data_IF_328729194473
#
_entry.id   IF_328729194473
#
_cell.length_a   1.000
_cell.length_b   1.000
_cell.length_c   1.000
_cell.angle_alpha   90.00
_cell.angle_beta   90.00
_cell.angle_gamma   90.00
#
_symmetry.space_group_name_H-M   'P 1'
#
loop_
_entity.id
_entity.type
_entity.pdbx_description
1 polymer ?
#
# COMPACT_ATOMS: atom_id res chain seq x y z
N UNK A 1 45.69 18.23 87.62
CA UNK A 1 46.32 19.03 86.81
C UNK A 1 45.62 18.16 85.42
N UNK A 2 44.39 18.63 85.62
CA UNK A 2 43.88 18.11 83.99
C UNK A 2 43.72 19.01 82.58
N UNK A 3 43.93 19.05 81.95
CA UNK A 3 44.33 19.61 80.45
C UNK A 3 42.79 18.81 79.60
N UNK A 4 41.24 19.30 79.78
CA UNK A 4 40.29 19.00 78.75
C UNK A 4 40.93 20.07 77.54
N UNK A 5 41.03 18.66 76.01
CA UNK A 5 41.23 19.60 74.77
C UNK A 5 39.21 18.87 74.03
N UNK A 6 38.72 20.82 74.43
CA UNK A 6 37.95 20.57 73.18
C UNK A 6 37.58 20.58 71.89
N UNK A 7 37.28 19.33 70.84
CA UNK A 7 37.10 18.95 69.38
C UNK A 7 36.03 19.37 69.36
N UNK A 8 36.23 20.35 68.68
CA UNK A 8 35.09 21.33 67.62
C UNK A 8 34.77 20.40 66.42
N UNK A 9 34.09 19.60 66.23
CA UNK A 9 32.85 18.87 65.54
C UNK A 9 32.73 19.89 64.68
N UNK A 10 33.14 20.51 63.50
CA UNK A 10 32.66 20.90 62.40
C UNK A 10 32.12 19.89 61.63
N UNK A 11 30.12 20.14 62.00
CA UNK A 11 29.83 19.20 61.39
C UNK A 11 29.50 19.95 59.53
N UNK A 12 30.04 19.41 58.72
CA UNK A 12 29.83 19.50 57.36
C UNK A 12 28.75 19.52 56.56
N UNK A 13 27.62 20.02 56.18
CA UNK A 13 26.01 20.16 55.89
C UNK A 13 26.87 19.76 54.58
N UNK A 14 27.15 19.04 53.63
CA UNK A 14 27.18 18.29 52.92
C UNK A 14 25.35 18.42 51.82
N UNK A 15 25.10 19.77 51.33
CA UNK A 15 23.65 19.79 50.68
C UNK A 15 24.47 18.93 49.60
N UNK A 16 23.69 17.71 49.46
CA UNK A 16 23.44 16.85 48.00
C UNK A 16 22.28 17.64 47.00
N UNK A 17 22.55 18.58 46.26
CA UNK A 17 22.06 18.91 45.44
C UNK A 17 22.05 17.98 44.34
N UNK A 18 20.86 17.14 44.38
CA UNK A 18 20.04 16.14 43.79
C UNK A 18 19.75 17.48 41.95
N UNK A 19 21.05 17.06 41.63
CA UNK A 19 20.32 17.51 40.20
C UNK A 19 19.69 16.51 39.31
N UNK A 20 17.94 16.95 39.14
CA UNK A 20 17.45 16.20 38.80
C UNK A 20 17.81 16.06 37.15
N UNK A 21 18.41 15.03 36.74
CA UNK A 21 18.81 14.82 35.24
C UNK A 21 17.45 14.72 34.47
N UNK A 22 17.46 15.75 33.67
CA UNK A 22 15.91 15.70 32.97
C UNK A 22 15.88 14.02 32.88
N UNK A 23 14.71 13.61 32.76
CA UNK A 23 13.72 12.24 32.39
C UNK A 23 14.19 12.07 30.97
N UNK A 24 15.03 11.47 30.52
CA UNK A 24 15.23 11.78 29.17
C UNK A 24 13.82 10.85 28.30
N UNK A 25 12.80 11.69 27.89
CA UNK A 25 11.85 11.36 27.23
C UNK A 25 12.07 10.49 26.48
N UNK A 26 11.27 8.96 26.43
CA UNK A 26 11.46 7.98 26.05
C UNK A 26 10.44 8.01 25.35
N UNK A 27 10.62 7.65 24.03
CA UNK A 27 9.99 7.60 22.75
C UNK A 27 8.76 6.59 23.40
N UNK A 28 7.41 7.15 23.52
CA UNK A 28 6.17 6.55 23.49
C UNK A 28 6.18 5.35 22.70
N UNK A 29 5.96 3.90 23.03
CA UNK A 29 4.96 3.06 22.26
C UNK A 29 4.55 2.75 21.13
N UNK A 30 4.38 2.71 20.05
CA UNK A 30 3.18 2.39 19.18
C UNK A 30 2.08 2.03 19.73
N UNK A 31 1.17 2.61 19.76
CA UNK A 31 -0.03 2.22 20.28
C UNK A 31 -1.33 2.05 18.75
N UNK A 32 -1.19 0.22 18.73
CA UNK A 32 -2.09 -0.58 17.85
C UNK A 32 -3.13 -0.18 18.09
N UNK A 33 -4.06 0.52 16.81
CA UNK A 33 -5.85 0.25 17.42
C UNK A 33 -6.42 -0.98 18.45
N UNK A 34 -7.23 -0.81 19.06
CA UNK A 34 -7.66 -2.72 19.24
C UNK A 34 -8.57 -3.09 18.42
N UNK A 35 -8.33 -3.78 18.12
CA UNK A 35 -9.78 -4.39 17.54
C UNK A 35 -10.87 -4.32 17.83
N UNK A 36 -11.93 -4.61 17.73
CA UNK A 36 -13.45 -4.42 18.50
C UNK A 36 -13.72 -6.02 18.23
N UNK A 37 -13.74 -6.65 19.30
CA UNK A 37 -14.12 -8.19 19.67
C UNK A 37 -15.43 -9.08 18.39
N UNK A 38 -15.41 -9.40 17.67
CA UNK A 38 -15.89 -10.32 16.93
C UNK A 38 -16.04 -9.45 15.45
N UNK A 39 -15.16 -8.76 15.25
CA UNK A 39 -15.33 -7.13 13.48
C UNK A 39 -13.88 -8.36 12.93
N UNK A 40 -13.15 -9.30 13.76
CA UNK A 40 -12.41 -10.39 12.54
C UNK A 40 -12.55 -10.99 13.16
N UNK A 41 -12.84 -12.06 12.07
CA UNK A 41 -13.38 -13.58 12.51
C UNK A 41 -11.58 -14.28 12.38
N UNK A 42 -10.57 -13.87 12.02
CA UNK A 42 -9.63 -14.33 11.39
C UNK A 42 -8.43 -14.51 12.98
N UNK A 43 -7.85 -15.18 13.01
CA UNK A 43 -6.60 -15.23 14.13
C UNK A 43 -5.57 -15.01 13.58
N UNK A 44 -3.93 -14.21 13.89
CA UNK A 44 -3.29 -13.95 13.24
C UNK A 44 -2.67 -14.85 11.68
N UNK A 45 -2.69 -16.15 12.58
CA UNK A 45 -2.61 -17.41 11.59
C UNK A 45 -3.27 -17.85 10.32
N UNK A 46 -4.59 -17.56 10.37
CA UNK A 46 -5.46 -17.50 9.25
C UNK A 46 -5.78 -16.46 8.73
N UNK A 47 -4.80 -14.94 8.97
CA UNK A 47 -5.21 -13.89 8.47
C UNK A 47 -3.60 -13.79 7.34
N UNK A 48 -2.90 -14.70 7.75
CA UNK A 48 -1.93 -15.04 6.68
C UNK A 48 -2.37 -16.33 5.59
N UNK A 49 -3.10 -17.19 5.52
CA UNK A 49 -3.46 -17.75 5.18
C UNK A 49 -4.43 -17.17 3.77
N UNK A 50 -5.15 -16.14 4.98
CA UNK A 50 -6.08 -15.17 3.74
C UNK A 50 -5.09 -14.65 2.89
N UNK A 51 -4.03 -14.06 3.18
CA UNK A 51 -3.46 -13.02 2.32
C UNK A 51 -2.42 -13.50 1.21
N UNK A 52 -2.31 -15.34 1.45
CA UNK A 52 -1.72 -16.22 0.89
C UNK A 52 -2.63 -16.20 -0.49
N UNK A 53 -3.75 -16.75 -0.14
CA UNK A 53 -4.90 -16.88 -1.35
C UNK A 53 -5.30 -15.94 -1.94
N UNK A 54 -5.60 -14.90 -1.37
CA UNK A 54 -5.93 -13.40 -2.18
C UNK A 54 -4.63 -13.05 -2.61
N UNK A 55 -3.44 -12.60 -2.53
CA UNK A 55 -1.64 -13.00 -3.25
C UNK A 55 -1.79 -13.88 -4.25
N UNK A 56 -2.31 -15.20 -4.43
CA UNK A 56 -2.03 -16.22 -5.57
C UNK A 56 -3.33 -15.54 -6.55
N UNK A 57 -4.25 -14.94 -6.24
CA UNK A 57 -5.37 -14.36 -7.20
C UNK A 57 -4.93 -12.93 -7.86
N UNK A 58 -3.87 -12.23 -7.07
CA UNK A 58 -3.53 -11.07 -7.50
C UNK A 58 -2.47 -11.52 -8.63
N UNK A 59 -1.95 -12.38 -8.31
CA UNK A 59 -0.55 -13.03 -9.12
C UNK A 59 -1.02 -13.27 -10.24
N UNK A 60 -2.54 -13.47 -10.58
CA UNK A 60 -2.96 -14.35 -12.03
C UNK A 60 -3.42 -13.54 -12.57
N UNK A 61 -3.93 -11.99 -12.36
CA UNK A 61 -4.49 -10.67 -12.86
C UNK A 61 -3.34 -9.43 -12.95
N UNK A 62 -2.48 -9.31 -12.16
CA UNK A 62 -1.44 -8.63 -12.33
C UNK A 62 0.17 -9.01 -12.47
N UNK A 63 0.64 -8.38 -13.42
CA UNK A 63 1.97 -9.03 -14.06
C UNK A 63 2.48 -8.08 -12.24
N UNK A 64 3.43 -8.84 -11.78
CA UNK A 64 4.88 -8.53 -11.04
C UNK A 64 5.71 -8.82 -11.59
N UNK A 65 6.86 -7.54 -11.49
CA UNK A 65 8.35 -7.45 -11.42
C UNK A 65 8.93 -8.52 -11.25
N UNK A 66 9.49 -9.27 -12.06
CA UNK A 66 10.44 -10.31 -11.37
C UNK A 66 12.07 -10.25 -11.84
N UNK A 67 12.14 -9.01 -10.90
CA UNK A 67 13.40 -8.63 -10.73
C UNK A 67 13.66 -8.43 -9.01
N UNK A 68 14.38 -9.72 -8.35
CA UNK A 68 14.79 -9.72 -7.18
C UNK A 68 15.32 -8.47 -6.59
N UNK A 69 16.55 -7.61 -7.11
CA UNK A 69 17.11 -6.91 -7.04
C UNK A 69 16.50 -5.24 -6.95
N UNK A 70 15.58 -5.28 -7.12
CA UNK A 70 14.29 -4.25 -7.36
C UNK A 70 13.75 -4.13 -6.46
N UNK A 71 12.84 -5.31 -6.19
CA UNK A 71 11.92 -5.72 -4.59
C UNK A 71 13.11 -5.63 -3.35
N UNK A 72 14.16 -6.14 -3.60
CA UNK A 72 14.82 -5.90 -2.68
C UNK A 72 15.40 -4.46 -1.71
N UNK A 73 15.48 -3.85 -2.62
CA UNK A 73 15.47 -2.26 -2.27
C UNK A 73 13.95 -1.60 -1.16
N UNK A 74 12.72 -2.15 -1.93
CA UNK A 74 11.70 -1.79 -1.02
C UNK A 74 11.54 -2.56 0.47
N UNK A 75 12.28 -3.84 0.10
CA UNK A 75 11.66 -4.68 1.28
C UNK A 75 13.04 -4.58 2.52
N UNK A 76 13.97 -3.90 2.16
CA UNK A 76 14.94 -3.47 3.04
C UNK A 76 14.45 -2.30 3.75
N UNK A 77 13.67 -1.10 3.13
CA UNK A 77 12.86 -0.04 3.79
C UNK A 77 11.89 -0.71 4.61
N UNK A 78 10.88 -1.65 4.24
CA UNK A 78 10.22 -2.51 4.75
C UNK A 78 10.56 -3.04 6.57
N UNK A 79 11.71 -3.89 6.00
CA UNK A 79 12.38 -4.26 6.57
C UNK A 79 12.50 -3.30 8.64
N UNK A 80 13.07 -2.18 7.76
CA UNK A 80 13.94 -1.17 8.85
C UNK A 80 12.38 -0.42 9.60
N UNK A 81 11.05 -0.20 8.52
CA UNK A 81 10.18 0.13 9.23
C UNK A 81 9.78 -0.98 10.19
N UNK A 82 9.49 -2.06 10.13
CA UNK A 82 9.41 -3.58 11.21
C UNK A 82 10.10 -3.49 12.30
N UNK A 83 11.44 -3.10 12.32
CA UNK A 83 11.61 -2.74 13.67
C UNK A 83 11.65 -2.03 14.34
N UNK A 84 10.67 -1.28 14.31
CA UNK A 84 9.58 -0.02 15.20
C UNK A 84 8.36 -0.43 15.35
N UNK A 85 8.02 -1.68 15.21
CA UNK A 85 6.83 -2.21 15.43
C UNK A 85 6.83 -3.13 16.96
N UNK A 86 5.95 -3.14 17.93
CA UNK A 86 5.58 -4.03 18.45
C UNK A 86 5.64 -5.28 18.53
N UNK A 87 6.44 -5.92 19.39
CA UNK A 87 6.26 -7.70 19.20
C UNK A 87 5.35 -8.42 18.31
N UNK A 88 5.30 -8.29 17.16
CA UNK A 88 4.27 -9.68 16.13
C UNK A 88 5.19 -10.49 15.37
N UNK A 89 3.94 -11.66 14.86
CA UNK A 89 4.71 -12.28 13.81
C UNK A 89 4.31 -12.23 12.23
N UNK A 90 4.01 -10.76 12.14
CA UNK A 90 3.65 -10.18 10.80
C UNK A 90 4.70 -10.63 9.85
N UNK A 91 4.71 -11.21 8.79
CA UNK A 91 6.07 -11.27 7.75
C UNK A 91 5.87 -10.47 6.81
N UNK A 92 6.17 -9.04 6.97
CA UNK A 92 5.93 -8.23 5.53
C UNK A 92 6.80 -8.45 4.62
N UNK A 93 6.10 -8.75 2.95
CA UNK A 93 6.61 -9.28 2.05
C UNK A 93 6.40 -7.94 0.70
N UNK A 94 7.07 -7.31 0.48
CA UNK A 94 6.80 -6.15 -1.10
C UNK A 94 6.87 -7.06 -1.91
N UNK A 95 5.95 -6.12 -3.29
CA UNK A 95 5.92 -6.85 -4.26
C UNK A 95 5.99 -5.36 -5.44
N UNK A 96 6.83 -5.64 -6.22
CA UNK A 96 6.71 -4.37 -7.32
C UNK A 96 6.01 -4.97 -8.65
N UNK A 97 5.04 -4.08 -8.43
CA UNK A 97 3.91 -4.28 -9.92
C UNK A 97 3.88 -3.47 -10.99
N UNK A 98 4.01 -3.82 -11.72
CA UNK A 98 3.74 -3.37 -13.09
C UNK A 98 2.19 -3.17 -13.85
N UNK A 99 1.70 -2.01 -13.93
CA UNK A 99 0.14 -1.25 -13.84
C UNK A 99 0.65 0.30 -14.33
N UNK A 100 -0.62 0.05 -15.16
CA UNK A 100 -0.71 2.02 -15.52
C UNK A 100 -0.79 2.85 -14.76
N UNK A 101 -1.48 2.31 -13.55
CA UNK A 101 -1.88 3.32 -12.20
C UNK A 101 -1.29 3.59 -11.24
N UNK A 102 -1.37 4.37 -10.86
CA UNK A 102 -0.60 4.98 -9.27
C UNK A 102 -1.17 4.06 -8.43
N UNK A 103 -0.85 2.88 -8.29
CA UNK A 103 -1.40 2.03 -7.26
C UNK A 103 -0.24 2.19 -6.21
N UNK A 104 -0.41 1.47 -4.73
CA UNK A 104 -0.13 1.30 -3.64
C UNK A 104 -1.00 0.46 -2.50
N UNK A 105 -1.07 -0.59 -2.12
CA UNK A 105 -2.22 -1.59 -1.58
C UNK A 105 -1.77 -2.62 -0.89
N UNK A 106 -1.84 -2.93 0.37
CA UNK A 106 -1.44 -4.05 1.58
C UNK A 106 -2.60 -4.89 1.55
N UNK A 107 -2.47 -6.48 1.50
CA UNK A 107 -3.81 -7.64 2.28
C UNK A 107 -3.26 -7.74 3.12
N UNK A 108 -4.32 -8.83 4.26
CA UNK A 108 -3.98 -9.55 5.10
C UNK A 108 -2.47 -10.29 4.81
N UNK A 109 -2.12 -10.76 5.96
CA UNK A 109 -1.07 -11.74 6.33
C UNK A 109 0.27 -10.94 5.80
N UNK A 110 0.37 -9.73 5.40
CA UNK A 110 1.99 -9.19 5.45
C UNK A 110 2.31 -8.60 4.12
N UNK A 111 1.67 -9.04 3.31
CA UNK A 111 1.60 -8.54 1.58
C UNK A 111 1.68 -6.97 1.17
N UNK A 112 2.50 -6.94 0.64
CA UNK A 112 2.01 -4.95 0.18
C UNK A 112 2.39 -5.12 -1.53
N UNK A 113 1.89 -4.46 -2.26
CA UNK A 113 2.01 -4.70 -3.60
C UNK A 113 2.38 -3.22 -3.83
N UNK A 114 3.45 -2.69 -4.71
CA UNK A 114 3.18 -1.34 -4.91
C UNK A 114 4.01 -0.86 -6.61
N UNK A 115 3.21 -0.35 -7.45
CA UNK A 115 3.05 0.25 -8.59
C UNK A 115 4.44 1.16 -9.10
N UNK A 116 5.08 0.69 -10.37
CA UNK A 116 6.30 1.03 -10.79
C UNK A 116 5.73 2.74 -11.28
N UNK A 117 4.64 3.12 -11.13
CA UNK A 117 4.24 4.24 -11.23
C UNK A 117 4.26 5.48 -9.73
N UNK A 118 4.00 4.50 -8.74
CA UNK A 118 4.33 4.92 -7.67
C UNK A 118 5.99 5.28 -7.05
N UNK A 119 6.28 4.15 -7.14
CA UNK A 119 7.99 4.37 -7.43
C UNK A 119 8.47 5.64 -8.61
N UNK A 120 8.05 5.93 -9.80
CA UNK A 120 8.32 7.11 -10.69
C UNK A 120 7.60 8.45 -9.80
N UNK A 121 6.98 8.39 -9.12
CA UNK A 121 6.36 9.75 -8.49
C UNK A 121 6.73 10.01 -6.95
N UNK A 122 7.57 9.21 -6.38
CA UNK A 122 8.66 9.23 -5.36
C UNK A 122 9.90 10.34 -5.91
N UNK A 123 9.82 10.93 -4.73
CA UNK A 123 11.06 12.21 -5.36
C UNK A 123 12.18 11.89 -3.96
N UNK A 124 12.45 11.05 -3.09
CA UNK A 124 12.94 9.85 -1.82
C UNK A 124 12.61 8.64 -1.47
N UNK A 125 13.84 8.37 -0.65
CA UNK A 125 13.52 7.44 -0.45
C UNK A 125 12.67 7.48 1.08
N UNK A 126 12.65 8.81 2.04
CA UNK A 126 11.47 8.74 2.73
C UNK A 126 10.52 8.89 2.06
N UNK A 127 10.21 9.44 1.19
CA UNK A 127 8.32 9.47 0.44
C UNK A 127 8.16 8.15 0.61
N UNK A 128 8.88 6.73 -0.40
CA UNK A 128 8.75 5.75 -0.37
C UNK A 128 9.15 5.13 0.87
N UNK A 129 9.64 5.27 1.63
CA UNK A 129 9.25 4.94 2.95
C UNK A 129 7.85 5.40 3.70
N UNK A 130 7.56 6.31 3.82
CA UNK A 130 6.37 6.77 3.93
C UNK A 130 4.95 6.41 3.12
N UNK A 131 4.59 5.66 1.89
CA UNK A 131 3.83 4.96 1.56
C UNK A 131 3.65 3.65 1.93
N UNK A 132 5.27 2.43 1.95
CA UNK A 132 5.26 1.66 2.73
C UNK A 132 4.94 2.05 4.18
N UNK A 133 5.43 2.67 5.16
CA UNK A 133 4.90 2.75 6.44
C UNK A 133 2.81 2.92 6.17
N UNK A 134 2.76 3.34 5.38
CA UNK A 134 0.99 3.96 5.05
C UNK A 134 0.45 2.14 5.00
N UNK A 135 0.76 1.57 4.09
CA UNK A 135 0.37 0.23 3.72
C UNK A 135 0.69 -0.97 5.19
N UNK A 136 1.52 -0.67 5.87
CA UNK A 136 2.15 -1.78 6.86
C UNK A 136 0.98 -1.07 7.90
N UNK A 137 0.70 0.16 8.31
CA UNK A 137 -0.52 0.41 9.04
C UNK A 137 -1.70 0.12 8.77
N UNK A 138 -2.11 -0.22 7.27
CA UNK A 138 -3.09 -0.98 7.50
C UNK A 138 -3.25 -2.12 7.67
N UNK A 139 -1.92 -3.24 7.26
CA UNK A 139 -2.22 -4.49 8.00
C UNK A 139 -1.96 -4.76 9.49
N UNK A 140 -0.87 -4.07 10.50
CA UNK A 140 -0.75 -3.29 11.57
C UNK A 140 -2.23 -3.42 12.06
N UNK A 141 -3.16 -2.45 11.44
CA UNK A 141 -4.67 -2.38 12.35
C UNK A 141 -5.66 -3.45 11.54
N UNK A 142 -4.83 -4.55 10.80
CA UNK A 142 -5.78 -5.78 10.07
C UNK A 142 -6.95 -5.37 9.20
N UNK A 143 -7.13 -4.25 9.12
CA UNK A 143 -8.07 -3.86 7.92
C UNK A 143 -8.54 -4.79 7.29
N UNK A 144 -7.63 -4.85 6.75
CA UNK A 144 -8.13 -6.05 4.96
C UNK A 144 -8.58 -7.83 5.59
N UNK A 145 -8.32 -7.98 6.90
CA UNK A 145 -8.92 -8.89 7.68
C UNK A 145 -10.49 -8.28 8.42
N UNK A 146 -10.76 -7.30 9.02
CA UNK A 146 -11.79 -6.77 9.35
C UNK A 146 -12.96 -6.54 8.26
N UNK A 147 -12.23 -6.10 7.15
CA UNK A 147 -13.37 -5.93 5.92
C UNK A 147 -13.71 -7.23 5.38
N UNK A 148 -12.65 -7.92 5.25
CA UNK A 148 -12.44 -9.50 4.47
C UNK A 148 -13.96 -10.11 5.38
N UNK A 149 -14.11 -10.30 6.88
CA UNK A 149 -14.96 -10.93 7.57
C UNK A 149 -15.91 -10.48 7.78
N UNK A 150 -16.19 -9.12 7.56
CA UNK A 150 -17.51 -8.08 7.08
C UNK A 150 -18.01 -9.00 6.02
N UNK A 151 -17.30 -8.71 4.88
CA UNK A 151 -18.03 -9.52 3.16
C UNK A 151 -18.29 -10.76 3.82
N UNK A 152 -17.29 -11.51 4.33
CA UNK A 152 -17.65 -13.35 4.41
C UNK A 152 -18.97 -13.35 5.13
N UNK A 153 -19.46 -12.54 6.22
CA UNK A 153 -20.57 -12.82 7.13
C UNK A 153 -21.73 -12.35 5.88
N UNK A 154 -21.59 -11.07 5.38
CA UNK A 154 -22.58 -10.45 4.07
C UNK A 154 -22.68 -11.70 3.61
N UNK A 155 -21.69 -12.37 2.05
CA UNK A 155 -21.72 -12.94 1.35
C UNK A 155 -22.14 -14.27 1.34
N UNK A 156 -21.33 -15.25 2.56
CA UNK A 156 -21.14 -16.24 2.67
C UNK A 156 -21.81 -16.67 4.04
N UNK A 157 -22.69 -15.63 4.78
CA UNK A 157 -23.09 -16.22 5.87
C UNK A 157 -22.18 -16.88 7.50
N UNK A 158 -21.20 -16.52 6.77
CA UNK A 158 -19.65 -17.40 7.96
C UNK A 158 -19.40 -16.12 8.93
N UNK A 159 -19.06 -17.29 10.14
CA UNK A 159 -18.70 -16.24 11.15
C UNK A 159 -17.18 -16.93 12.25
N UNK A 160 -16.82 -18.29 11.23
CA UNK A 160 -15.77 -18.21 11.46
C UNK A 160 -15.04 -19.41 10.35
N UNK A 161 -13.45 -19.58 10.33
CA UNK A 161 -13.22 -19.42 9.64
C UNK A 161 -12.43 -21.09 10.49
N UNK A 162 -12.04 -21.86 9.56
CA UNK A 162 -11.03 -23.15 9.82
C UNK A 162 -9.47 -23.17 9.77
N UNK A 163 -8.70 -24.14 9.08
CA UNK A 163 -7.76 -24.09 8.81
C UNK A 163 -7.32 -23.17 7.35
N UNK A 164 -6.08 -23.35 6.87
CA UNK A 164 -5.63 -23.03 5.37
C UNK A 164 -6.36 -23.39 4.34
N UNK A 165 -7.09 -24.77 4.33
CA UNK A 165 -7.60 -25.27 3.39
C UNK A 165 -8.98 -24.48 3.14
N UNK A 166 -9.80 -24.55 4.26
CA UNK A 166 -11.20 -23.91 4.67
C UNK A 166 -10.96 -22.26 4.20
N UNK A 167 -9.84 -21.62 4.53
CA UNK A 167 -9.62 -20.29 4.33
C UNK A 167 -9.44 -19.88 2.87
N UNK A 168 -8.85 -20.51 2.49
CA UNK A 168 -8.97 -20.56 0.68
C UNK A 168 -10.16 -21.07 -0.09
N UNK A 169 -10.99 -22.01 0.64
CA UNK A 169 -11.88 -22.05 -0.33
C UNK A 169 -13.24 -21.30 0.10
N UNK A 170 -13.39 -20.41 1.19
CA UNK A 170 -14.00 -19.41 1.35
C UNK A 170 -13.83 -17.60 0.56
N UNK A 171 -12.59 -18.02 0.54
CA UNK A 171 -12.31 -17.04 -0.21
C UNK A 171 -12.10 -17.22 -1.78
N UNK A 172 -12.03 -17.86 -2.87
CA UNK A 172 -12.48 -18.37 -3.45
C UNK A 172 -13.79 -18.62 -3.76
N UNK A 173 -14.80 -19.40 -2.92
CA UNK A 173 -16.09 -18.79 -2.94
C UNK A 173 -16.89 -17.55 -2.79
N UNK A 174 -16.20 -16.65 -1.87
CA UNK A 174 -16.64 -15.39 -1.93
C UNK A 174 -16.28 -14.33 -3.29
N UNK A 175 -14.97 -14.52 -3.58
CA UNK A 175 -14.34 -14.34 -4.83
C UNK A 175 -15.31 -14.52 -6.29
N UNK A 176 -15.79 -16.10 -6.42
CA UNK A 176 -16.73 -15.63 -7.47
C UNK A 176 -17.91 -15.24 -7.58
N UNK A 177 -18.43 -15.15 -5.73
CA UNK A 177 -19.83 -14.28 -5.88
C UNK A 177 -20.11 -13.14 -5.83
N UNK A 178 -18.60 -12.92 -5.93
CA UNK A 178 -18.48 -10.97 -5.94
C UNK A 178 -18.56 -10.13 -7.46
N UNK A 179 -17.54 -11.35 -8.28
CA UNK A 179 -17.69 -11.46 -9.27
C UNK A 179 -19.04 -11.75 -9.95
N UNK A 180 -19.48 -12.28 -9.66
CA UNK A 180 -21.34 -12.67 -10.31
C UNK A 180 -21.89 -11.37 -9.80
N UNK A 181 -22.15 -11.29 -8.30
CA UNK A 181 -22.86 -9.94 -8.07
C UNK A 181 -22.24 -8.08 -9.19
N UNK A 182 -21.15 -8.03 -8.57
CA UNK A 182 -21.00 -6.90 -9.56
C UNK A 182 -21.47 -6.76 -10.88
N UNK A 183 -21.77 -7.40 -11.62
CA UNK A 183 -22.16 -7.71 -12.73
C UNK A 183 -23.85 -7.69 -12.82
N UNK A 184 -24.16 -7.05 -11.92
CA UNK A 184 -25.64 -7.56 -11.58
C UNK A 184 -25.73 -6.35 -10.49
N UNK A 185 -24.94 -5.15 -10.19
CA UNK A 185 -25.36 -3.94 -8.70
C UNK A 185 -24.25 -2.98 -9.00
N UNK A 186 -25.00 -1.82 -9.68
CA UNK A 186 -24.02 -0.47 -9.78
C UNK A 186 -23.76 -0.01 -8.25
N UNK A 187 -23.59 -0.88 -7.46
CA UNK A 187 -23.47 -0.13 -6.01
C UNK A 187 -22.26 -0.20 -5.71
N UNK A 188 -21.81 1.64 -5.49
CA UNK A 188 -20.50 2.13 -4.91
C UNK A 188 -20.79 2.74 -3.77
N UNK A 189 -21.85 3.10 -3.44
CA UNK A 189 -21.95 4.45 -2.47
C UNK A 189 -21.60 3.66 -0.91
N UNK A 190 -21.36 2.89 0.08
CA UNK A 190 -21.77 2.53 1.56
C UNK A 190 -20.22 2.22 1.94
N UNK A 191 -19.65 2.55 1.58
CA UNK A 191 -17.92 2.18 1.55
C UNK A 191 -17.42 3.55 2.51
N UNK A 192 -17.21 4.72 1.96
CA UNK A 192 -16.98 6.05 2.19
C UNK A 192 -16.27 6.46 3.61
N UNK A 193 -17.11 6.18 4.58
CA UNK A 193 -16.96 6.45 6.13
C UNK A 193 -15.88 5.55 6.95
N UNK A 194 -16.23 4.30 6.57
CA UNK A 194 -15.21 3.33 7.35
C UNK A 194 -14.16 3.37 6.65
N UNK A 195 -13.67 3.59 5.56
CA UNK A 195 -12.66 3.49 4.80
C UNK A 195 -11.34 5.09 5.22
N UNK A 196 -12.23 5.97 5.56
CA UNK A 196 -11.70 7.29 6.07
C UNK A 196 -10.92 6.89 7.32
N UNK A 197 -11.83 6.24 8.29
CA UNK A 197 -11.32 5.92 9.65
C UNK A 197 -9.64 5.13 9.41
N UNK A 198 -10.01 3.81 8.85
CA UNK A 198 -9.00 2.80 8.73
C UNK A 198 -7.86 3.96 8.22
N UNK A 199 -8.14 4.94 6.98
CA UNK A 199 -6.81 5.49 6.26
C UNK A 199 -6.45 6.43 7.05
N UNK A 200 -7.29 6.82 8.60
CA UNK A 200 -6.28 7.72 9.71
C UNK A 200 -5.82 6.89 10.17
N UNK A 201 -6.00 5.92 10.85
CA UNK A 201 -5.24 4.89 11.67
C UNK A 201 -3.83 4.84 10.75
N UNK A 202 -4.00 4.32 9.36
CA UNK A 202 -2.94 3.80 8.63
C UNK A 202 -1.67 4.86 8.73
N UNK A 203 -2.30 6.15 8.59
CA UNK A 203 -1.50 7.63 8.68
C UNK A 203 -1.06 7.91 9.81
N UNK A 204 -2.22 7.70 11.03
CA UNK A 204 -1.38 7.41 12.43
C UNK A 204 0.09 6.50 12.39
N UNK A 205 -0.21 5.38 12.37
CA UNK A 205 0.81 4.42 12.26
C UNK A 205 2.09 4.67 11.41
N UNK A 206 2.11 4.98 10.44
CA UNK A 206 2.98 5.22 8.88
C UNK A 206 3.75 6.78 9.81
N UNK A 207 3.16 7.55 10.24
CA UNK A 207 3.81 8.63 10.57
C UNK A 207 4.54 8.37 11.92
N UNK A 208 4.51 7.14 12.96
CA UNK A 208 5.28 6.67 13.83
C UNK A 208 6.37 6.06 13.11
N UNK A 209 6.00 5.21 12.18
CA UNK A 209 7.24 4.53 11.95
C UNK A 209 8.23 4.57 11.18
N UNK A 210 7.47 5.90 10.33
CA UNK A 210 8.89 6.56 9.48
C UNK A 210 9.94 7.52 10.31
N UNK A 211 9.07 8.29 11.54
CA UNK A 211 9.89 8.56 12.16
C UNK A 211 11.10 7.99 13.04
N UNK A 212 10.54 7.08 13.92
CA UNK A 212 11.24 5.98 14.48
C UNK A 212 12.44 5.38 13.43
N UNK A 213 12.01 5.18 12.68
CA UNK A 213 12.90 4.55 11.09
C UNK A 213 14.08 5.49 10.88
N UNK A 214 13.97 6.75 11.17
CA UNK A 214 15.09 7.81 11.13
C UNK A 214 14.25 8.25 9.16
N UNK A 215 13.28 8.25 8.52
CA UNK A 215 12.59 8.87 7.65
C UNK A 215 12.23 10.10 7.75
N UNK A 216 12.03 11.08 7.09
CA UNK A 216 11.57 12.27 7.59
C UNK A 216 9.55 12.09 7.13
N UNK A 217 9.11 12.67 8.17
CA UNK A 217 7.88 12.52 8.45
C UNK A 217 7.15 13.92 7.46
N UNK A 218 7.92 14.73 7.47
CA UNK A 218 7.42 16.22 5.97
C UNK A 218 7.37 15.63 4.62
N UNK A 219 8.61 14.03 4.18
CA UNK A 219 8.62 13.90 3.38
C UNK A 219 7.29 13.10 2.71
N UNK A 220 6.45 12.28 3.81
CA UNK A 220 5.25 11.50 3.96
C UNK A 220 4.29 12.42 3.54
N UNK A 221 4.14 13.55 4.23
CA UNK A 221 3.50 14.55 3.82
C UNK A 221 3.23 15.35 2.44
N UNK A 222 4.68 15.79 2.05
CA UNK A 222 4.61 16.73 0.91
C UNK A 222 4.32 15.21 -0.49
N UNK A 223 4.73 13.64 0.41
CA UNK A 223 4.06 13.05 -1.29
C UNK A 223 2.51 12.85 -1.19
N UNK A 224 2.08 12.58 0.02
CA UNK A 224 0.31 12.56 -0.23
C UNK A 224 -0.57 13.79 -0.46
N UNK A 225 0.66 15.24 -0.51
CA UNK A 225 0.00 16.12 -0.99
C UNK A 225 -0.11 16.46 -2.39
N UNK A 226 1.25 16.05 -2.82
CA UNK A 226 1.27 15.82 -4.46
C UNK A 226 -0.29 15.09 -4.75
N UNK A 227 0.11 13.49 -4.19
CA UNK A 227 -1.10 12.36 -4.28
C UNK A 227 -1.88 12.75 -4.83
N UNK A 228 -2.92 13.52 -3.70
CA UNK A 228 -4.09 14.41 -3.77
C UNK A 228 -4.48 15.33 -4.89
N UNK A 229 -3.46 15.94 -5.72
CA UNK A 229 -3.44 16.73 -6.56
C UNK A 229 -3.54 15.86 -8.18
N UNK A 230 -2.99 14.89 -7.92
CA UNK A 230 -3.37 13.90 -9.11
C UNK A 230 -4.33 13.84 -9.49
N UNK A 231 -4.91 14.40 -10.83
CA UNK A 231 -6.42 13.96 -11.40
C UNK A 231 -6.09 12.85 -11.69
N UNK A 232 -7.68 11.70 -11.62
CA UNK A 232 -7.41 10.56 -12.70
C UNK A 232 -8.24 9.83 -11.38
N UNK A 233 -8.42 8.82 -11.66
CA UNK A 233 -9.12 7.27 -10.91
C UNK A 233 -8.01 7.15 -10.33
N UNK A 234 -7.42 6.89 -9.38
CA UNK A 234 -6.46 6.19 -8.65
C UNK A 234 -7.37 4.85 -8.50
N UNK A 235 -6.39 3.86 -9.13
CA UNK A 235 -7.53 2.35 -8.56
C UNK A 235 -7.87 1.00 -9.22
N UNK A 236 -7.08 0.10 -9.59
CA UNK A 236 -7.53 -1.18 -10.26
C UNK A 236 -8.44 -1.79 -9.50
N UNK A 237 -9.13 -2.97 -9.71
CA UNK A 237 -9.88 -3.75 -9.27
C UNK A 237 -9.34 -4.07 -7.78
N UNK A 238 -8.13 -4.67 -7.99
CA UNK A 238 -7.38 -4.95 -6.18
C UNK A 238 -7.56 -3.39 -5.35
N UNK A 239 -6.96 -2.55 -5.74
CA UNK A 239 -6.99 -1.16 -4.79
C UNK A 239 -8.18 -0.98 -4.50
N UNK A 240 -9.44 -0.92 -5.63
CA UNK A 240 -10.70 -0.82 -4.74
C UNK A 240 -11.42 -1.35 -3.76
N UNK A 241 -11.05 -2.98 -3.80
CA UNK A 241 -11.23 -3.85 -3.24
C UNK A 241 -10.87 -4.01 -2.00
N UNK A 242 -9.21 -3.49 -1.81
CA UNK A 242 -8.81 -2.97 -0.24
C UNK A 242 -7.72 -1.61 0.00
N UNK A 243 -8.72 -1.00 -0.27
CA UNK A 243 -9.17 -0.05 0.27
C UNK A 243 -7.84 1.65 -0.60
N UNK A 244 -7.33 1.84 -1.72
CA UNK A 244 -6.32 2.52 -1.63
C UNK A 244 -7.43 3.95 -2.25
N UNK A 245 -7.39 5.08 -1.04
CA UNK A 245 -8.35 6.45 -1.38
C UNK A 245 -7.59 7.14 -1.38
N UNK A 246 -7.21 8.00 -2.30
CA UNK A 246 -6.85 9.38 -2.52
C UNK A 246 -6.61 10.04 -1.11
N UNK A 247 -5.35 10.80 -0.63
CA UNK A 247 -5.53 11.66 0.40
C UNK A 247 -6.86 12.96 -0.06
N UNK A 248 -7.70 13.04 0.77
CA UNK A 248 -8.67 13.84 1.33
C UNK A 248 -7.47 15.09 2.06
N UNK A 249 -8.81 16.77 2.36
CA UNK A 249 -8.13 17.83 2.88
C UNK A 249 -8.21 17.21 4.21
N UNK A 250 -8.78 16.60 4.68
CA UNK A 250 -8.85 16.34 6.49
C UNK A 250 -7.33 15.13 6.41
N UNK A 251 -7.49 14.31 6.34
CA UNK A 251 -6.21 13.14 5.70
C UNK A 251 -5.68 13.88 6.11
N UNK A 252 -4.67 14.84 5.14
CA UNK A 252 -3.74 15.85 4.93
C UNK A 252 -3.49 16.77 6.08
N UNK A 253 -4.96 17.50 6.53
CA UNK A 253 -4.93 18.26 7.73
C UNK A 253 -4.27 17.15 8.71
N UNK A 254 -4.99 15.71 9.07
CA UNK A 254 -4.78 15.44 9.96
C UNK A 254 -3.27 14.85 10.00
N UNK A 255 -2.41 14.54 9.17
CA UNK A 255 -0.80 14.49 8.93
C UNK A 255 -0.12 15.67 9.06
N UNK A 256 -0.44 16.61 9.17
CA UNK A 256 -0.09 18.28 8.96
C UNK A 256 0.31 18.00 10.50
N UNK A 257 -1.31 18.23 11.09
CA UNK A 257 -1.25 18.09 12.60
C UNK A 257 -0.29 17.72 13.40
N UNK A 258 -0.22 16.15 12.96
CA UNK A 258 0.28 15.27 14.06
C UNK A 258 1.73 15.05 13.43
N UNK A 259 2.47 15.69 12.32
CA UNK A 259 3.83 15.82 11.96
C UNK A 259 4.48 16.67 12.91
N UNK A 260 4.05 17.92 13.68
CA UNK A 260 5.25 18.46 14.63
C UNK A 260 5.12 18.41 16.30
N UNK A 261 4.01 17.09 16.66
CA UNK A 261 3.65 16.61 17.82
C UNK A 261 4.23 15.76 18.11
N UNK A 262 5.17 14.72 16.75
CA UNK A 262 6.25 14.30 17.20
C UNK A 262 7.08 14.28 18.10
N UNK A 263 7.52 13.65 19.52
CA UNK A 263 8.31 13.61 20.67
C UNK A 263 9.95 13.37 20.08
N UNK A 264 10.85 14.72 19.82
CA UNK A 264 11.72 14.32 19.81
C UNK A 264 12.84 13.37 20.22
N UNK A 265 12.55 12.63 21.03
CA UNK A 265 12.90 11.60 21.22
C UNK A 265 12.51 10.43 20.52
N UNK A 266 11.36 10.43 19.85
CA UNK A 266 11.00 9.36 18.41
C UNK A 266 11.81 9.59 17.57
N UNK A 267 12.46 10.85 17.21
CA UNK A 267 13.18 10.90 16.09
C UNK A 267 14.79 10.31 15.69
N UNK A 268 14.75 9.42 15.26
CA UNK A 268 16.05 8.85 14.56
C UNK A 268 17.14 9.72 13.65
N UNK A 269 17.91 9.40 13.57
CA UNK A 269 19.06 9.83 12.51
C UNK A 269 19.24 9.33 11.64
N UNK A 270 18.38 10.78 10.95
CA UNK A 270 18.46 10.85 9.51
C UNK A 270 19.54 9.63 8.81
N UNK A 271 19.22 8.86 7.72
CA UNK A 271 20.60 8.01 6.90
C UNK A 271 20.40 9.22 5.59
N UNK A 272 21.55 9.51 4.64
CA UNK A 272 21.46 10.12 3.53
C UNK A 272 21.33 8.80 2.49
N UNK A 273 20.28 8.57 2.07
CA UNK A 273 20.35 7.27 1.01
C UNK A 273 20.08 7.74 -0.43
N UNK A 274 20.12 9.37 -0.85
CA UNK A 274 19.38 10.09 -1.92
C UNK A 274 20.44 9.37 -3.10
N UNK A 275 21.29 9.08 -2.95
CA UNK A 275 22.34 8.67 -4.23
C UNK A 275 21.87 7.24 -4.77
N UNK A 276 21.86 6.33 -3.84
CA UNK A 276 21.33 5.09 -3.82
C UNK A 276 19.88 5.10 -4.44
N UNK A 277 18.79 5.82 -3.68
CA UNK A 277 17.44 5.49 -4.16
C UNK A 277 17.19 5.89 -5.50
N UNK A 278 17.93 6.93 -6.17
CA UNK A 278 18.15 7.85 -7.50
C UNK A 278 17.86 6.65 -8.50
N UNK A 279 19.51 6.13 -8.28
CA UNK A 279 19.69 4.89 -9.07
C UNK A 279 19.29 3.74 -8.91
N UNK A 280 18.90 3.15 -7.97
CA UNK A 280 17.20 2.24 -7.95
C UNK A 280 16.53 2.14 -8.50
N UNK A 281 15.66 4.14 -8.27
CA UNK A 281 14.79 4.32 -8.84
C UNK A 281 14.49 4.60 -10.43
N UNK A 282 15.70 5.03 -10.96
CA UNK A 282 16.14 4.96 -12.41
C UNK A 282 15.86 3.46 -13.13
N UNK A 283 16.82 2.40 -12.46
CA UNK A 283 16.65 0.87 -12.96
C UNK A 283 15.53 0.45 -12.66
N UNK A 284 14.22 0.83 -11.90
CA UNK A 284 12.63 0.56 -11.95
C UNK A 284 12.10 0.91 -12.97
N UNK A 285 12.47 2.25 -13.84
CA UNK A 285 11.79 3.26 -14.57
C UNK A 285 12.30 2.40 -16.04
N UNK A 286 13.31 1.99 -16.46
CA UNK A 286 14.47 1.55 -17.12
C UNK A 286 13.90 0.11 -17.68
N UNK A 287 13.54 -0.92 -16.65
CA UNK A 287 13.39 -2.14 -16.53
C UNK A 287 11.85 -2.03 -17.33
N UNK A 288 11.22 -1.02 -17.31
CA UNK A 288 9.66 -0.75 -17.80
C UNK A 288 10.38 -0.91 -19.14
N UNK A 289 10.72 0.34 -19.97
CA UNK A 289 11.25 0.10 -20.92
C UNK A 289 12.37 -0.70 -21.98
N UNK A 290 12.73 -1.48 -20.74
CA UNK A 290 13.24 -2.73 -21.86
C UNK A 290 12.20 -3.86 -21.37
N UNK A 291 11.60 -4.10 -21.04
CA UNK A 291 10.28 -4.91 -20.93
C UNK A 291 9.48 -4.71 -22.22
N UNK A 292 9.01 -3.43 -22.54
CA UNK A 292 8.32 -2.54 -23.52
C UNK A 292 9.03 -2.99 -24.82
N UNK A 293 10.08 -2.98 -24.91
CA UNK A 293 11.33 -2.94 -26.15
C UNK A 293 11.07 -4.63 -26.28
N UNK A 294 11.27 -4.98 -25.41
CA UNK A 294 11.33 -6.95 -25.53
C UNK A 294 9.67 -7.45 -25.96
N UNK A 295 8.76 -6.78 -25.84
CA UNK A 295 7.57 -7.16 -26.19
C UNK A 295 7.46 -6.73 -27.80
N UNK A 296 7.79 -5.62 -28.05
CA UNK A 296 7.83 -4.83 -28.98
C UNK A 296 8.60 -6.04 -30.46
N UNK A 297 9.36 -6.42 -29.80
CA UNK A 297 10.35 -7.58 -30.85
C UNK A 297 9.47 -8.89 -30.97
N UNK A 298 8.32 -9.53 -30.89
CA UNK A 298 7.92 -10.58 -30.34
C UNK A 298 7.06 -10.46 -32.25
N UNK A 299 7.16 -10.99 -33.03
CA UNK A 299 6.55 -10.88 -34.16
C UNK A 299 4.86 -10.95 -33.92
N UNK A 300 4.37 -10.13 -34.37
CA UNK A 300 2.73 -10.37 -34.43
C UNK A 300 2.03 -9.10 -33.11
N UNK A 301 3.14 -9.02 -32.56
CA UNK A 301 2.99 -8.33 -31.27
C UNK A 301 1.83 -6.61 -31.81
N UNK A 302 1.39 -6.13 -31.48
CA UNK A 302 1.17 -4.59 -32.14
C UNK A 302 1.98 -3.68 -31.09
N UNK A 303 2.87 -2.85 -31.86
CA UNK A 303 3.73 -2.12 -31.43
C UNK A 303 2.82 -0.99 -30.63
N UNK A 304 3.50 -0.73 -29.34
CA UNK A 304 2.74 0.67 -28.39
C UNK A 304 2.50 1.59 -29.06
N UNK A 305 3.30 1.67 -30.02
CA UNK A 305 3.60 3.24 -30.93
C UNK A 305 2.16 3.41 -31.44
N UNK A 306 2.03 2.39 -32.43
CA UNK A 306 0.85 2.43 -33.10
C UNK A 306 -0.81 2.44 -32.27
N UNK A 307 -0.91 2.23 -31.11
CA UNK A 307 -1.68 2.23 -30.29
C UNK A 307 -2.11 4.00 -29.61
N UNK A 308 -0.89 4.54 -28.80
CA UNK A 308 -0.23 5.93 -28.63
C UNK A 308 -0.66 6.91 -29.77
N UNK A 309 -0.59 6.44 -30.95
CA UNK A 309 -0.46 7.89 -31.89
C UNK A 309 -2.07 8.34 -31.85
N UNK A 310 -3.71 6.84 -31.31
CA UNK A 310 -4.65 7.56 -31.59
C UNK A 310 -5.47 6.83 -30.61
N UNK A 311 -4.97 5.96 -29.59
CA UNK A 311 -5.92 6.12 -27.98
C UNK A 311 -5.08 6.80 -27.53
N UNK A 312 -5.53 7.03 -26.32
CA UNK A 312 -5.10 7.30 -24.84
C UNK A 312 -4.09 6.44 -24.71
N UNK A 313 -2.95 7.05 -23.36
CA UNK A 313 -1.95 6.19 -23.12
C UNK A 313 -2.17 5.20 -22.16
N UNK A 314 -3.33 5.41 -21.23
CA UNK A 314 -3.99 4.63 -20.58
C UNK A 314 -4.71 2.98 -21.24
N UNK A 315 -4.90 3.65 -22.38
CA UNK A 315 -5.97 2.31 -23.11
C UNK A 315 -5.12 1.03 -22.86
N UNK A 316 -5.81 -0.20 -22.53
CA UNK A 316 -5.74 -1.70 -22.50
C UNK A 316 -6.21 -2.49 -23.73
N UNK A 317 -5.67 -3.09 -24.07
CA UNK A 317 -6.52 -4.36 -25.23
C UNK A 317 -6.81 -5.67 -24.04
N UNK A 318 -8.15 -5.50 -24.20
CA UNK A 318 -8.97 -6.20 -23.14
C UNK A 318 -9.03 -7.73 -23.70
N UNK A 319 -9.08 -8.01 -24.94
CA UNK A 319 -9.08 -9.06 -26.05
C UNK A 319 -8.96 -8.67 -27.23
N UNK A 320 -9.17 -10.01 -27.98
CA UNK A 320 -8.60 -10.35 -29.70
C UNK A 320 -9.73 -11.16 -29.80
N UNK A 321 -10.29 -11.22 -31.24
CA UNK A 321 -11.45 -11.81 -31.69
C UNK A 321 -10.77 -13.23 -31.79
N UNK A 322 -11.32 -14.33 -32.14
CA UNK A 322 -11.07 -16.05 -32.24
C UNK A 322 -10.39 -15.99 -33.28
N UNK A 323 -10.83 -15.05 -34.39
CA UNK A 323 -10.35 -15.39 -35.65
C UNK A 323 -8.75 -14.43 -36.08
N UNK A 324 -8.63 -13.23 -34.94
CA UNK A 324 -7.70 -12.28 -35.15
C UNK A 324 -7.90 -11.26 -35.60
N UNK A 325 -8.42 -10.95 -36.18
CA UNK A 325 -8.72 -9.67 -36.97
C UNK A 325 -8.90 -8.85 -36.21
N UNK A 326 -9.55 -8.64 -34.95
CA UNK A 326 -10.56 -7.66 -34.23
C UNK A 326 -9.59 -7.53 -32.82
N UNK A 327 -9.47 -6.19 -32.38
CA UNK A 327 -9.10 -6.01 -30.74
C UNK A 327 -10.42 -5.29 -30.29
N UNK A 328 -10.35 -6.12 -29.01
CA UNK A 328 -11.36 -4.55 -28.11
C UNK A 328 -10.47 -4.39 -27.16
N UNK A 329 -10.22 -2.76 -27.22
CA UNK A 329 -9.37 -2.11 -26.46
C UNK A 329 -9.96 -1.04 -25.36
N UNK A 330 -10.15 -0.67 -24.04
CA UNK A 330 -10.74 0.05 -23.46
C UNK A 330 -9.83 1.21 -22.66
N UNK A 331 -10.21 2.32 -22.76
CA UNK A 331 -9.85 2.94 -21.79
C UNK A 331 -10.69 3.66 -20.06
N UNK A 332 -10.05 4.62 -19.73
CA UNK A 332 -11.28 5.04 -18.84
C UNK A 332 -12.53 5.39 -18.99
N UNK A 333 -12.82 5.92 -20.49
CA UNK A 333 -14.11 6.60 -20.66
C UNK A 333 -14.78 5.75 -21.44
N UNK A 334 -13.98 5.05 -23.03
CA UNK A 334 -14.69 4.37 -23.55
C UNK A 334 -13.91 3.04 -23.86
N UNK A 335 -14.43 2.17 -24.76
CA UNK A 335 -14.31 1.00 -25.23
C UNK A 335 -14.26 0.96 -26.93
N UNK A 336 -13.50 0.18 -27.16
CA UNK A 336 -13.43 0.44 -28.91
C UNK A 336 -12.97 -0.99 -29.35
N UNK A 337 -13.53 -1.18 -30.38
CA UNK A 337 -12.98 -1.97 -31.30
C UNK A 337 -12.35 -1.61 -32.60
N UNK A 338 -11.38 -2.25 -32.64
CA UNK A 338 -10.49 -2.26 -33.94
C UNK A 338 -10.34 -3.38 -34.77
N UNK A 339 -9.99 -3.04 -36.05
CA UNK A 339 -9.33 -3.86 -37.09
C UNK A 339 -7.67 -4.22 -36.42
N UNK A 340 -7.56 -5.21 -36.71
CA UNK A 340 -5.76 -5.32 -36.11
C UNK A 340 -4.86 -5.01 -37.17
N UNK A 341 -5.25 -4.82 -38.64
CA UNK A 341 -4.46 -4.77 -39.71
C UNK A 341 -5.26 -4.23 -40.46
N UNK A 342 -5.08 -2.59 -40.93
CA UNK A 342 -4.28 -2.09 -40.22
C UNK A 342 -4.89 -1.85 -38.89
N UNK A 343 -4.49 -0.99 -37.71
CA UNK A 343 -5.06 -1.06 -36.83
C UNK A 343 -5.82 0.12 -36.70
N UNK A 344 -7.06 0.30 -37.08
CA UNK A 344 -8.10 1.16 -37.18
C UNK A 344 -9.18 0.73 -36.19
N UNK A 345 -9.68 2.07 -35.40
CA UNK A 345 -11.31 2.26 -34.68
C UNK A 345 -12.13 1.84 -35.61
N UNK A 346 -13.06 0.52 -35.50
CA UNK A 346 -14.49 0.86 -36.33
C UNK A 346 -15.49 0.61 -35.17
N UNK A 347 -15.57 0.82 -34.47
CA UNK A 347 -16.49 1.37 -33.19
C UNK A 347 -16.07 1.50 -32.03
N UNK A 348 -16.67 2.23 -31.60
CA UNK A 348 -16.72 3.53 -30.09
C UNK A 348 -17.90 3.22 -29.33
N UNK A 349 -18.06 3.13 -27.57
CA UNK A 349 -18.99 2.84 -26.96
C UNK A 349 -18.23 3.37 -25.42
N UNK A 350 -19.28 3.96 -25.02
CA UNK A 350 -18.85 4.32 -23.22
C UNK A 350 -18.35 3.06 -22.66
N UNK A 351 -17.61 3.28 -21.85
CA UNK A 351 -16.76 2.21 -20.77
C UNK A 351 -17.58 1.43 -20.11
N UNK A 352 -18.81 2.31 -19.27
CA UNK A 352 -19.66 2.03 -18.54
C UNK A 352 -20.72 0.85 -19.56
N UNK A 353 -20.71 0.57 -20.77
CA UNK A 353 -21.29 -0.47 -21.64
C UNK A 353 -20.69 -1.56 -22.08
N UNK A 354 -19.05 -1.47 -21.61
CA UNK A 354 -17.96 -2.38 -22.08
C UNK A 354 -17.93 -3.99 -21.60
N UNK A 355 -18.38 -3.49 -19.96
CA UNK A 355 -18.98 -4.84 -19.65
C UNK A 355 -19.26 -6.25 -20.30
N UNK A 356 -20.27 -5.78 -21.29
CA UNK A 356 -21.20 -6.08 -22.23
C UNK A 356 -21.06 -6.89 -23.61
N UNK A 357 -19.21 -6.14 -23.61
CA UNK A 357 -18.64 -6.66 -24.75
C UNK A 357 -18.10 -8.45 -25.06
N UNK A 358 -18.74 -9.13 -25.40
CA UNK A 358 -18.40 -10.21 -26.17
C UNK A 358 -18.40 -10.41 -27.22
N UNK A 359 -17.17 -11.47 -28.12
CA UNK A 359 -17.01 -11.03 -29.18
C UNK A 359 -17.93 -12.90 -29.79
N UNK A 360 -18.96 -12.69 -30.23
CA UNK A 360 -19.85 -13.73 -30.63
C UNK A 360 -19.19 -14.57 -31.58
#
# INVERSE_FOLDING_TARGET
MCRIRCACACLSLALLLAARLPSQESCPALTVPKIIPGSNIFSEEQEMFLGDAVAANIEQSITAIQNPELTAHLQAIVNRLAQNLPPNQIQFRVKLIDVPTAEAFSIAGGHIYISRKIVAMTRSEDEMAGVLAHEMGHIVAHHAAIETSEEFRKVLHVTQVGDREDVTAKWNQFLSNYRRQRMQRGDYEKAVDIQEREQLQADTIALYLVTRAGYSPQAFEAFFDRLAETKGNAGGFWSNLFGTTKPDSKRLGQIIKNTPAMPKACVSAVTDTAAQFEAWKKSVVEDSAAALTRQESIPGLISKRVLTERLRPETQVIRISPDGKYVLAQDDSNAFVLTRQPLQPIFRFDAGDADAGQFT
#
